data_IF_611367219711
#
_entry.id   IF_611367219711
#
_cell.length_a   1.000
_cell.length_b   1.000
_cell.length_c   1.000
_cell.angle_alpha   90.00
_cell.angle_beta   90.00
_cell.angle_gamma   90.00
#
_symmetry.space_group_name_H-M   'P 1'
#
loop_
_entity.id
_entity.type
_entity.pdbx_description
1 polymer ?
#
# COMPACT_ATOMS: atom_id res chain seq x y z
N UNK A 1 31.58 8.16 -26.80
CA UNK A 1 30.84 6.73 -26.60
C UNK A 1 29.47 6.82 -26.58
N UNK A 2 29.17 6.03 -27.83
CA UNK A 2 27.55 6.09 -27.69
C UNK A 2 26.85 4.80 -27.54
N UNK A 3 26.27 4.97 -26.09
CA UNK A 3 25.41 3.57 -25.41
C UNK A 3 23.84 3.32 -26.09
N UNK A 4 23.44 2.10 -26.33
CA UNK A 4 22.09 1.90 -26.67
C UNK A 4 21.99 1.21 -25.77
N UNK A 5 20.68 1.52 -24.98
CA UNK A 5 19.82 0.74 -24.12
C UNK A 5 18.49 0.43 -24.94
N UNK A 6 18.48 -0.95 -25.37
CA UNK A 6 17.02 -1.57 -25.64
C UNK A 6 15.69 -0.92 -24.96
N UNK A 7 14.54 -0.82 -26.01
CA UNK A 7 13.41 -0.28 -25.55
C UNK A 7 12.85 -1.25 -24.42
N UNK A 8 13.04 -2.54 -24.97
CA UNK A 8 12.42 -3.49 -23.55
C UNK A 8 12.82 -3.46 -22.53
N UNK A 9 13.73 -2.45 -21.97
CA UNK A 9 14.14 -2.69 -21.26
C UNK A 9 14.53 -1.52 -20.15
N UNK A 10 13.20 -0.52 -20.62
CA UNK A 10 12.43 0.81 -20.59
C UNK A 10 12.47 0.26 -18.62
N UNK A 11 11.68 -0.30 -18.61
CA UNK A 11 10.71 -0.56 -17.52
C UNK A 11 11.65 -0.58 -15.55
N UNK A 12 12.75 -1.27 -15.98
CA UNK A 12 14.53 -0.96 -15.88
C UNK A 12 14.63 0.24 -15.48
N UNK A 13 14.60 1.18 -16.33
CA UNK A 13 15.25 2.43 -16.63
C UNK A 13 14.23 3.35 -15.27
N UNK A 14 12.83 3.12 -15.28
CA UNK A 14 12.01 4.00 -14.62
C UNK A 14 12.02 3.38 -13.43
N UNK A 15 12.20 2.15 -12.98
CA UNK A 15 12.55 1.67 -11.56
C UNK A 15 13.69 2.57 -11.06
N UNK A 16 14.65 2.64 -12.36
CA UNK A 16 16.07 3.43 -11.43
C UNK A 16 15.92 4.60 -11.48
N UNK A 17 14.48 5.58 -12.16
CA UNK A 17 14.30 6.77 -11.98
C UNK A 17 14.00 7.16 -10.76
N UNK A 18 12.81 6.23 -10.51
CA UNK A 18 11.77 6.22 -8.92
C UNK A 18 12.93 5.95 -7.82
N UNK A 19 13.95 5.15 -7.59
CA UNK A 19 14.32 4.85 -6.71
C UNK A 19 15.59 5.98 -6.44
N UNK A 20 15.62 6.84 -7.39
CA UNK A 20 16.41 7.98 -7.23
C UNK A 20 16.11 9.25 -6.56
N UNK A 21 16.47 9.37 -5.09
CA UNK A 21 16.23 10.34 -4.01
C UNK A 21 16.83 11.40 -4.56
N UNK A 22 16.33 12.72 -4.53
CA UNK A 22 16.86 13.73 -5.03
C UNK A 22 16.90 14.93 -3.89
N UNK A 23 16.48 14.72 -2.99
CA UNK A 23 16.29 15.63 -1.21
C UNK A 23 17.32 16.05 -0.80
N UNK A 24 18.46 14.78 -0.95
CA UNK A 24 19.79 15.23 -0.26
C UNK A 24 20.56 15.70 -1.63
N UNK A 25 21.21 16.95 -1.14
CA UNK A 25 22.36 17.80 -1.53
C UNK A 25 23.60 16.98 -2.57
N UNK A 26 24.12 17.22 -2.97
CA UNK A 26 24.96 16.43 -4.21
C UNK A 26 24.41 14.95 -4.34
N UNK A 27 22.82 14.56 -4.47
CA UNK A 27 23.68 13.36 -4.97
C UNK A 27 23.62 13.14 -5.89
N UNK A 28 23.98 11.96 -6.43
CA UNK A 28 24.84 11.70 -7.60
C UNK A 28 24.38 10.09 -7.56
N UNK A 29 24.43 9.52 -9.60
CA UNK A 29 24.21 8.23 -9.79
C UNK A 29 25.55 7.75 -10.36
N UNK A 30 26.47 6.96 -9.65
CA UNK A 30 27.55 6.53 -10.51
C UNK A 30 27.22 5.30 -11.52
N UNK A 31 28.14 5.62 -12.28
CA UNK A 31 28.02 4.65 -14.38
C UNK A 31 29.58 3.76 -14.12
N UNK A 32 28.72 2.86 -14.09
CA UNK A 32 30.20 1.87 -14.69
C UNK A 32 30.02 1.25 -15.59
N UNK A 33 30.63 1.40 -16.72
CA UNK A 33 30.53 0.76 -18.56
C UNK A 33 31.55 -0.34 -18.68
N UNK A 34 31.27 -1.48 -18.96
CA UNK A 34 32.08 -2.75 -18.70
C UNK A 34 32.00 -3.06 -20.74
N UNK A 35 33.36 -2.72 -21.29
CA UNK A 35 33.38 -3.44 -22.55
C UNK A 35 33.04 -4.89 -23.06
N UNK A 36 34.02 -5.44 -21.94
CA UNK A 36 34.17 -6.95 -22.43
C UNK A 36 32.67 -7.26 -21.94
N UNK A 37 31.80 -7.26 -20.85
CA UNK A 37 30.82 -7.80 -20.76
C UNK A 37 29.35 -7.03 -21.40
N UNK A 38 29.84 -6.03 -22.02
CA UNK A 38 29.03 -5.00 -23.18
C UNK A 38 27.98 -4.52 -22.08
N UNK A 39 28.32 -3.78 -20.87
CA UNK A 39 27.18 -3.79 -20.11
C UNK A 39 27.46 -1.93 -19.71
N UNK A 40 26.09 -1.44 -19.26
CA UNK A 40 26.37 -0.16 -18.09
C UNK A 40 25.47 -0.59 -17.28
N UNK A 41 26.19 -0.45 -16.06
CA UNK A 41 25.60 -0.08 -14.56
C UNK A 41 25.30 1.05 -14.02
N UNK A 42 24.29 1.43 -13.41
CA UNK A 42 23.67 2.15 -12.76
C UNK A 42 23.59 2.08 -11.16
N UNK A 43 23.85 3.36 -9.97
CA UNK A 43 24.18 2.78 -8.43
C UNK A 43 23.53 3.89 -8.17
N UNK A 44 22.58 3.80 -7.51
CA UNK A 44 21.75 5.18 -6.67
C UNK A 44 21.81 4.86 -5.65
N UNK A 45 21.22 5.70 -4.27
CA UNK A 45 20.78 5.40 -3.27
C UNK A 45 22.03 6.00 -2.53
N UNK A 46 22.10 5.83 -0.85
CA UNK A 46 23.08 5.87 -0.06
C UNK A 46 23.47 4.70 0.81
N UNK A 47 24.88 4.48 1.27
CA UNK A 47 24.59 3.84 2.16
C UNK A 47 24.09 3.42 3.52
N UNK A 48 23.16 2.47 4.16
CA UNK A 48 23.37 1.25 3.33
C UNK A 48 22.23 0.83 2.25
N UNK A 49 20.85 1.63 2.07
CA UNK A 49 20.25 1.50 0.88
C UNK A 49 20.87 2.07 -0.38
N UNK A 50 21.51 1.08 -0.53
CA UNK A 50 21.84 1.83 -2.63
C UNK A 50 21.37 0.71 -3.38
N UNK A 51 21.07 0.68 -4.52
CA UNK A 51 20.70 0.01 -5.51
C UNK A 51 21.19 -0.59 -6.88
N UNK A 52 21.33 -0.79 -7.52
CA UNK A 52 22.02 -1.13 -8.65
C UNK A 52 20.97 -1.77 -9.86
N UNK A 53 21.36 -1.30 -11.32
CA UNK A 53 20.51 -1.76 -12.34
C UNK A 53 21.87 -1.78 -13.41
N UNK A 54 21.58 -3.00 -13.86
CA UNK A 54 23.01 -3.39 -15.05
C UNK A 54 21.96 -3.73 -16.46
N UNK A 55 22.20 -3.16 -17.40
CA UNK A 55 22.12 -3.30 -18.53
C UNK A 55 22.70 -3.72 -19.66
N UNK A 56 22.30 -4.93 -20.06
CA UNK A 56 23.24 -5.34 -21.73
C UNK A 56 23.00 -4.29 -22.80
N UNK A 57 23.88 -3.77 -23.49
CA UNK A 57 23.78 -2.84 -24.26
C UNK A 57 23.62 -3.21 -25.46
N UNK A 58 22.54 -2.96 -26.68
CA UNK A 58 22.90 -3.53 -28.07
C UNK A 58 23.87 -3.18 -28.81
N UNK A 59 24.04 -4.06 -29.10
CA UNK A 59 25.34 -4.40 -30.55
C UNK A 59 25.87 -3.23 -31.26
N UNK A 60 24.63 -2.27 -31.65
CA UNK A 60 24.59 -1.24 -32.02
C UNK A 60 25.60 0.06 -31.22
N UNK A 61 25.79 -0.42 -30.00
CA UNK A 61 26.85 0.80 -29.01
C UNK A 61 28.04 0.65 -29.46
N UNK A 62 28.60 2.05 -29.85
CA UNK A 62 30.03 2.50 -30.26
C UNK A 62 31.00 2.79 -29.29
N UNK A 63 31.72 2.42 -29.55
CA UNK A 63 33.13 3.25 -29.04
C UNK A 63 33.15 3.36 -27.26
N UNK A 64 32.64 1.99 -27.06
CA UNK A 64 32.68 1.60 -25.28
C UNK A 64 34.03 1.70 -25.00
N UNK A 65 34.43 2.38 -23.77
CA UNK A 65 35.86 2.23 -23.13
C UNK A 65 34.91 1.25 -21.09
N UNK A 66 35.95 0.98 -20.53
CA UNK A 66 35.76 0.94 -19.48
C UNK A 66 35.58 2.08 -18.53
N UNK A 67 34.92 2.28 -18.00
CA UNK A 67 35.19 3.73 -17.83
C UNK A 67 34.34 3.65 -16.42
N UNK A 68 34.44 4.38 -15.11
CA UNK A 68 33.51 4.49 -13.83
C UNK A 68 33.45 6.28 -13.66
N UNK A 69 32.21 6.66 -13.84
CA UNK A 69 31.83 7.85 -13.53
C UNK A 69 30.89 8.61 -12.84
N UNK A 70 30.53 9.45 -12.38
CA UNK A 70 29.00 9.69 -11.95
C UNK A 70 28.47 11.49 -12.97
N UNK A 71 26.95 10.86 -12.69
CA UNK A 71 26.34 11.56 -12.94
C UNK A 71 25.40 12.41 -12.29
N UNK A 72 25.01 13.98 -12.35
CA UNK A 72 23.84 14.69 -11.22
C UNK A 72 22.42 13.62 -11.25
N UNK A 73 21.99 13.24 -10.25
CA UNK A 73 20.83 12.90 -9.71
C UNK A 73 19.48 13.43 -10.28
N UNK A 74 19.38 14.41 -9.93
CA UNK A 74 18.12 15.22 -11.11
C UNK A 74 18.40 14.83 -12.63
N UNK A 75 19.27 15.18 -13.28
CA UNK A 75 19.40 14.51 -14.19
C UNK A 75 19.02 13.67 -14.66
N UNK A 76 20.03 12.09 -13.98
CA UNK A 76 19.58 11.15 -14.20
C UNK A 76 18.09 10.74 -13.68
N UNK A 77 17.52 11.45 -12.94
CA UNK A 77 16.01 11.02 -12.72
C UNK A 77 15.44 11.26 -14.32
N UNK A 78 15.54 12.58 -15.09
CA UNK A 78 14.67 13.04 -16.07
C UNK A 78 15.13 12.04 -17.27
N UNK A 79 16.08 11.59 -16.84
CA UNK A 79 16.25 10.81 -18.85
C UNK A 79 15.59 10.05 -19.39
N UNK A 80 14.87 9.52 -18.53
CA UNK A 80 13.83 8.54 -18.88
C UNK A 80 12.53 8.85 -19.80
N UNK A 81 12.42 10.47 -19.47
CA UNK A 81 11.34 11.72 -19.92
C UNK A 81 11.91 12.23 -21.34
N UNK A 82 12.95 12.10 -21.62
CA UNK A 82 13.37 12.49 -22.72
C UNK A 82 13.40 11.70 -23.83
N UNK A 83 13.15 10.44 -24.02
CA UNK A 83 12.96 9.67 -24.53
C UNK A 83 11.72 8.93 -24.94
N UNK A 84 10.99 8.81 -26.05
CA UNK A 84 9.70 8.58 -26.93
C UNK A 84 9.27 6.84 -26.09
N UNK A 85 8.05 6.51 -25.92
CA UNK A 85 8.00 5.38 -25.36
C UNK A 85 7.70 4.14 -26.93
N UNK A 86 8.94 3.47 -26.62
CA UNK A 86 9.13 2.13 -27.45
C UNK A 86 10.16 2.21 -27.89
N UNK A 87 11.14 3.34 -28.30
CA UNK A 87 12.23 3.75 -28.69
C UNK A 87 13.22 3.76 -27.88
N UNK A 88 14.61 3.33 -28.43
CA UNK A 88 15.54 2.60 -27.55
C UNK A 88 16.35 3.75 -27.17
N UNK A 89 16.67 3.69 -25.96
CA UNK A 89 17.87 4.83 -25.16
C UNK A 89 18.86 4.98 -25.41
N UNK A 90 19.27 6.20 -26.23
CA UNK A 90 20.84 6.23 -26.63
C UNK A 90 21.28 7.95 -25.84
N UNK A 91 21.76 7.48 -25.37
CA UNK A 91 23.16 7.91 -24.45
C UNK A 91 24.33 8.09 -25.04
N UNK A 92 24.66 9.93 -25.50
CA UNK A 92 25.70 10.06 -26.45
C UNK A 92 26.89 10.65 -24.91
N UNK A 93 27.68 10.38 -25.45
CA UNK A 93 28.85 10.75 -24.17
C UNK A 93 30.08 11.63 -25.13
N UNK A 94 30.49 13.02 -24.47
CA UNK A 94 31.12 13.87 -25.48
C UNK A 94 32.33 13.99 -24.57
N UNK A 95 33.34 13.00 -25.41
CA UNK A 95 34.90 13.16 -23.73
C UNK A 95 35.59 14.19 -24.76
N UNK A 96 36.06 15.57 -24.25
CA UNK A 96 36.88 16.72 -24.63
C UNK A 96 38.24 16.61 -24.46
N UNK A 97 39.52 17.12 -24.86
CA UNK A 97 40.37 16.80 -25.03
C UNK A 97 41.07 16.77 -23.64
N UNK A 98 40.45 17.63 -22.70
CA UNK A 98 40.64 17.90 -21.39
C UNK A 98 40.40 16.65 -20.39
N UNK A 99 40.15 15.74 -20.82
CA UNK A 99 39.34 14.75 -20.70
C UNK A 99 38.16 15.02 -19.66
N UNK A 100 37.32 15.85 -19.81
CA UNK A 100 36.21 16.47 -19.37
C UNK A 100 35.23 15.72 -19.84
N UNK A 101 34.09 15.29 -19.13
CA UNK A 101 32.65 13.79 -20.30
C UNK A 101 31.91 14.32 -19.86
N UNK A 102 30.76 14.43 -20.99
CA UNK A 102 29.51 15.17 -20.63
C UNK A 102 28.65 14.07 -21.22
N UNK A 103 27.68 14.00 -20.94
CA UNK A 103 26.30 13.39 -21.42
C UNK A 103 25.31 13.99 -21.85
N UNK A 104 25.12 13.82 -23.33
CA UNK A 104 24.09 14.73 -24.14
C UNK A 104 23.22 13.77 -24.70
N UNK A 105 21.71 14.58 -24.45
CA UNK A 105 20.25 14.02 -24.94
C UNK A 105 20.22 15.16 -25.49
N UNK A 106 19.45 14.38 -26.30
CA UNK A 106 18.43 15.41 -27.43
C UNK A 106 16.73 14.93 -26.89
N UNK A 107 16.22 15.96 -25.64
CA UNK A 107 14.75 15.77 -25.63
C UNK A 107 13.99 16.24 -26.85
N UNK A 108 13.49 15.17 -27.20
CA UNK A 108 12.00 15.01 -28.01
C UNK A 108 10.64 14.97 -27.42
N UNK A 109 10.46 15.14 -26.81
CA UNK A 109 9.79 14.84 -25.90
C UNK A 109 8.79 15.90 -25.49
N UNK A 110 8.31 17.28 -26.39
CA UNK A 110 7.65 17.94 -26.58
C UNK A 110 7.10 17.99 -27.59
N UNK A 111 5.71 17.13 -28.18
CA UNK A 111 4.67 17.38 -28.67
C UNK A 111 3.26 18.32 -28.16
N UNK A 112 3.41 18.81 -28.11
CA UNK A 112 2.66 20.06 -28.55
C UNK A 112 2.25 19.81 -29.91
N UNK A 113 0.71 19.96 -29.92
CA UNK A 113 0.04 19.68 -30.79
C UNK A 113 0.35 20.95 -32.24
N UNK A 114 0.41 22.01 -32.33
CA UNK A 114 0.62 23.58 -33.14
C UNK A 114 1.79 24.03 -32.69
N UNK A 115 3.24 23.36 -32.69
CA UNK A 115 4.28 24.68 -32.54
C UNK A 115 5.79 23.50 -33.05
N UNK A 116 6.08 24.29 -33.55
CA UNK A 116 7.42 23.61 -34.77
C UNK A 116 7.83 22.81 -33.67
N UNK A 117 8.13 21.75 -33.88
CA UNK A 117 9.44 20.89 -32.82
C UNK A 117 10.58 21.65 -32.52
N UNK A 118 10.55 21.86 -31.64
CA UNK A 118 12.03 22.31 -30.62
C UNK A 118 12.93 21.34 -29.95
N UNK A 119 13.47 20.67 -30.60
CA UNK A 119 14.60 19.47 -29.93
C UNK A 119 15.48 20.00 -29.09
N UNK A 120 15.56 19.96 -28.21
CA UNK A 120 16.02 20.90 -26.88
C UNK A 120 17.39 19.94 -26.69
N UNK A 121 18.92 19.90 -26.61
CA UNK A 121 20.33 19.83 -26.32
C UNK A 121 19.83 19.97 -24.57
N UNK A 122 20.24 18.75 -24.00
CA UNK A 122 20.17 18.47 -22.43
C UNK A 122 21.78 17.94 -22.72
N UNK A 123 22.62 18.68 -21.29
CA UNK A 123 24.23 18.08 -21.11
C UNK A 123 23.96 18.14 -19.61
N UNK A 124 24.44 17.21 -19.10
CA UNK A 124 25.06 16.60 -17.73
C UNK A 124 27.17 16.44 -18.03
N UNK A 125 27.32 17.05 -17.51
CA UNK A 125 28.98 17.11 -16.92
C UNK A 125 29.20 15.73 -15.67
N UNK A 126 29.77 14.63 -16.81
CA UNK A 126 30.10 13.80 -15.02
C UNK A 126 31.28 14.20 -14.46
N UNK A 127 31.05 13.27 -13.04
CA UNK A 127 32.41 13.76 -12.46
C UNK A 127 32.76 12.74 -11.51
N UNK A 128 33.58 12.39 -10.66
CA UNK A 128 34.19 11.44 -10.43
C UNK A 128 32.90 10.29 -9.69
N UNK A 129 33.39 8.94 -10.00
CA UNK A 129 32.25 8.12 -8.98
C UNK A 129 32.47 8.22 -7.73
N UNK A 130 31.54 7.89 -7.14
CA UNK A 130 31.33 7.65 -5.98
C UNK A 130 31.95 6.32 -4.85
N UNK A 131 32.62 6.79 -3.87
CA UNK A 131 33.47 5.89 -3.42
C UNK A 131 32.41 5.10 -2.58
N UNK A 132 31.36 5.25 -2.32
CA UNK A 132 30.17 5.18 -1.31
C UNK A 132 30.04 3.85 -2.06
N UNK A 133 29.59 4.14 -3.13
CA UNK A 133 29.02 3.51 -4.64
C UNK A 133 29.69 2.02 -4.86
N UNK A 134 30.71 2.29 -5.20
CA UNK A 134 32.06 1.78 -5.47
C UNK A 134 32.22 0.79 -4.41
N UNK A 135 32.11 1.12 -2.71
CA UNK A 135 32.53 0.09 -2.07
C UNK A 135 30.81 -1.16 -2.08
N UNK A 136 29.85 -0.40 -2.25
CA UNK A 136 28.90 -1.43 -2.34
C UNK A 136 28.65 -2.21 -3.57
N UNK A 137 29.34 -1.78 -4.25
CA UNK A 137 29.63 -2.46 -5.34
C UNK A 137 29.97 -3.89 -5.47
N UNK A 138 31.70 -3.86 -4.83
CA UNK A 138 32.55 -4.53 -4.99
C UNK A 138 32.10 -5.27 -3.53
N UNK A 139 30.73 -4.63 -2.43
CA UNK A 139 30.78 -5.86 -1.45
C UNK A 139 29.57 -6.49 -1.72
N UNK A 140 28.55 -6.29 -2.89
CA UNK A 140 27.66 -7.19 -2.84
C UNK A 140 27.39 -8.39 -3.20
N UNK A 141 28.31 -8.75 -4.18
CA UNK A 141 28.59 -10.03 -4.67
C UNK A 141 28.93 -11.24 -3.44
N UNK A 142 29.56 -10.79 -2.75
CA UNK A 142 30.37 -11.13 -1.08
C UNK A 142 29.24 -11.50 -0.14
N UNK A 143 28.02 -10.81 -0.35
CA UNK A 143 27.12 -10.94 1.19
C UNK A 143 26.36 -12.39 0.65
N UNK A 144 26.19 -13.18 1.36
CA UNK A 144 25.94 -14.67 1.85
C UNK A 144 24.28 -14.39 1.32
N UNK A 145 23.67 -15.13 0.30
CA UNK A 145 22.03 -14.72 -0.39
C UNK A 145 21.42 -16.36 -0.22
N UNK A 146 20.45 -16.46 -0.23
CA UNK A 146 19.53 -17.59 -0.40
C UNK A 146 18.87 -17.29 -1.87
N UNK A 147 19.10 -18.55 -2.85
CA UNK A 147 18.39 -18.63 -3.68
C UNK A 147 17.33 -19.13 -3.91
N UNK A 148 15.96 -18.35 -4.65
CA UNK A 148 14.76 -18.81 -4.73
C UNK A 148 14.16 -18.79 -5.92
N UNK A 149 13.42 -19.12 -6.42
CA UNK A 149 12.58 -19.02 -7.88
C UNK A 149 11.41 -17.69 -7.46
N UNK A 150 11.73 -17.08 -8.78
CA UNK A 150 10.03 -15.99 -9.12
C UNK A 150 8.91 -16.33 -8.54
N UNK A 151 8.61 -17.57 -9.09
CA UNK A 151 7.30 -17.77 -8.59
C UNK A 151 6.90 -17.98 -6.99
N UNK A 152 8.02 -18.75 -6.10
CA UNK A 152 7.99 -18.75 -4.70
C UNK A 152 7.76 -17.22 -4.14
N UNK A 153 8.80 -15.79 -4.89
CA UNK A 153 8.40 -14.71 -4.34
C UNK A 153 7.16 -14.10 -4.66
N UNK A 154 6.54 -14.42 -5.71
CA UNK A 154 5.48 -14.00 -5.87
C UNK A 154 3.85 -14.70 -5.35
N UNK A 155 4.62 -15.70 -4.78
CA UNK A 155 3.45 -16.27 -3.89
C UNK A 155 3.70 -15.42 -2.36
N UNK A 156 5.22 -15.38 -2.08
CA UNK A 156 5.14 -14.50 -1.00
C UNK A 156 4.42 -13.19 -1.03
N UNK A 157 4.71 -12.40 -2.09
CA UNK A 157 4.05 -11.41 -2.21
C UNK A 157 2.63 -11.14 -2.17
N UNK A 158 1.76 -12.24 -2.68
CA UNK A 158 0.57 -12.40 -2.79
C UNK A 158 -0.32 -13.07 -1.79
N UNK A 159 0.68 -13.31 -0.67
CA UNK A 159 0.50 -13.49 1.09
C UNK A 159 0.39 -12.31 1.68
N UNK A 160 1.78 -11.52 1.54
CA UNK A 160 1.36 -10.03 1.87
C UNK A 160 0.54 -9.18 1.82
N UNK A 161 0.33 -9.22 0.09
CA UNK A 161 -1.41 -8.54 0.00
C UNK A 161 -2.68 -8.89 0.34
N UNK A 162 -2.61 -10.25 0.92
CA UNK A 162 -3.84 -10.50 1.39
C UNK A 162 -4.07 -9.97 3.22
N UNK A 163 -2.70 -9.86 3.48
CA UNK A 163 -2.36 -8.94 5.20
C UNK A 163 -2.44 -7.71 4.97
N UNK A 164 -2.53 -6.94 4.11
CA UNK A 164 -3.16 -5.66 3.98
C UNK A 164 -3.80 -4.89 4.49
N UNK A 165 -3.57 -3.46 5.57
CA UNK A 165 -2.57 -2.80 5.58
C UNK A 165 -1.63 -3.82 7.10
N UNK A 166 -0.45 -3.34 7.12
CA UNK A 166 0.64 -4.17 7.93
C UNK A 166 1.89 -2.88 7.89
N UNK A 167 2.35 -2.81 9.18
CA UNK A 167 3.83 -2.35 9.48
C UNK A 167 4.77 -3.37 9.06
N UNK A 168 4.82 -4.40 9.39
CA UNK A 168 5.48 -5.37 9.65
C UNK A 168 5.12 -6.58 9.51
N UNK A 169 5.58 -7.90 8.23
CA UNK A 169 4.87 -8.80 8.14
C UNK A 169 5.82 -10.09 8.43
N UNK A 170 6.21 -11.17 8.86
CA UNK A 170 7.77 -11.96 9.40
C UNK A 170 6.72 -13.25 8.61
N UNK A 171 7.18 -14.04 7.61
CA UNK A 171 7.55 -15.17 6.94
C UNK A 171 8.21 -15.74 8.09
N UNK A 172 8.17 -16.45 9.01
CA UNK A 172 8.93 -17.49 9.50
C UNK A 172 8.82 -18.70 9.33
N UNK A 173 10.03 -19.54 8.64
CA UNK A 173 10.45 -20.68 7.75
C UNK A 173 10.34 -21.68 9.25
N UNK A 174 11.19 -21.16 10.04
CA UNK A 174 11.78 -22.43 11.24
C UNK A 174 10.25 -22.76 12.63
N UNK A 175 9.64 -21.81 12.29
CA UNK A 175 8.61 -21.96 13.57
C UNK A 175 7.05 -21.94 12.72
N UNK A 176 7.39 -21.99 11.42
CA UNK A 176 6.19 -21.84 10.21
C UNK A 176 4.67 -21.19 11.01
N UNK A 177 5.36 -19.91 11.14
CA UNK A 177 4.35 -18.66 11.46
C UNK A 177 3.97 -17.29 10.50
N UNK A 178 3.45 -16.45 10.59
CA UNK A 178 3.12 -15.73 10.03
C UNK A 178 3.07 -14.33 11.14
N UNK A 179 3.76 -13.52 11.82
CA UNK A 179 3.34 -12.01 11.95
C UNK A 179 3.48 -10.94 11.53
N UNK A 180 2.25 -10.39 11.82
CA UNK A 180 1.73 -9.19 11.55
C UNK A 180 1.39 -8.16 12.40
N UNK A 181 2.20 -6.68 12.22
CA UNK A 181 1.88 -5.96 12.80
C UNK A 181 1.08 -4.97 12.25
N UNK A 182 -0.46 -4.22 13.17
CA UNK A 182 -1.23 -3.10 12.69
C UNK A 182 -0.81 -2.30 13.67
N UNK A 183 -1.34 -1.00 13.40
CA UNK A 183 -1.20 0.03 14.36
C UNK A 183 -0.88 -0.19 16.02
N UNK A 184 0.76 -0.66 15.59
CA UNK A 184 1.82 -1.35 16.71
C UNK A 184 1.71 -2.19 17.65
N UNK A 185 0.30 -3.07 17.24
CA UNK A 185 0.21 -4.27 17.67
C UNK A 185 0.22 -5.54 17.17
N UNK A 186 0.66 -6.62 17.70
CA UNK A 186 1.18 -7.93 16.95
C UNK A 186 0.00 -9.21 16.78
N UNK A 187 0.18 -9.82 15.79
CA UNK A 187 -1.01 -11.27 16.09
C UNK A 187 0.09 -11.93 15.15
N UNK A 188 0.27 -13.55 15.44
CA UNK A 188 0.77 -14.71 15.16
C UNK A 188 -0.28 -15.38 14.21
N UNK A 189 0.06 -16.11 13.16
CA UNK A 189 -0.73 -16.66 12.13
C UNK A 189 -0.35 -18.02 12.03
N UNK A 190 -0.85 -19.26 11.85
CA UNK A 190 0.03 -20.47 10.69
C UNK A 190 0.18 -20.03 9.28
N UNK A 191 1.62 -20.49 9.25
CA UNK A 191 1.51 -20.06 7.71
C UNK A 191 0.92 -21.32 7.16
N UNK A 192 0.39 -20.24 5.54
CA UNK A 192 -0.25 -21.36 5.24
C UNK A 192 0.46 -22.49 4.45
N UNK A 193 -0.25 -23.89 3.87
CA UNK A 193 0.17 -25.09 3.87
C UNK A 193 1.07 -25.60 2.99
N UNK A 194 0.67 -24.84 1.86
CA UNK A 194 0.72 -24.83 0.49
C UNK A 194 2.30 -23.50 0.10
N UNK A 195 2.77 -23.22 1.72
CA UNK A 195 3.60 -22.06 1.29
C UNK A 195 5.01 -22.32 1.69
N UNK A 196 5.74 -22.37 0.86
CA UNK A 196 6.95 -23.10 1.14
C UNK A 196 7.92 -22.12 1.14
N UNK A 197 8.43 -21.77 1.99
CA UNK A 197 9.38 -20.73 2.21
C UNK A 197 11.10 -20.79 1.85
N UNK A 198 12.14 -19.97 1.65
CA UNK A 198 13.20 -20.20 0.96
C UNK A 198 13.87 -20.09 1.91
N UNK A 199 13.34 -18.63 2.93
CA UNK A 199 14.36 -18.24 4.25
C UNK A 199 12.95 -17.67 5.16
N UNK A 200 13.71 -17.59 6.14
CA UNK A 200 12.84 -16.43 6.75
C UNK A 200 12.65 -15.01 6.59
N UNK A 201 12.02 -14.15 6.73
CA UNK A 201 11.93 -12.82 6.32
C UNK A 201 10.98 -11.78 7.20
N UNK A 202 11.37 -10.65 7.38
CA UNK A 202 10.93 -9.38 7.41
C UNK A 202 10.28 -8.56 5.76
N UNK A 203 9.03 -8.29 5.87
CA UNK A 203 8.16 -7.77 4.61
C UNK A 203 7.60 -6.27 5.62
N UNK A 204 7.92 -5.31 4.58
CA UNK A 204 7.28 -3.75 4.96
C UNK A 204 6.44 -3.69 3.91
N UNK A 205 5.34 -2.53 3.76
CA UNK A 205 4.75 -2.70 2.51
C UNK A 205 5.36 -1.90 0.95
N UNK A 206 6.65 -0.99 1.67
CA UNK A 206 7.33 -0.88 0.75
C UNK A 206 8.26 -1.87 0.01
N UNK A 207 9.03 -2.88 0.61
CA UNK A 207 9.37 -4.07 0.10
C UNK A 207 8.80 -4.80 -0.27
N UNK A 208 7.30 -5.21 -0.06
CA UNK A 208 6.64 -5.81 -1.00
C UNK A 208 6.42 -5.27 -2.40
N UNK A 209 6.05 -3.69 -2.00
CA UNK A 209 6.07 -3.21 -3.46
C UNK A 209 7.41 -3.16 -4.34
N UNK A 210 8.49 -3.34 -4.07
CA UNK A 210 9.64 -3.27 -4.36
C UNK A 210 9.60 -5.05 -5.02
N UNK A 211 9.60 -6.38 -4.17
CA UNK A 211 9.70 -7.30 -5.01
C UNK A 211 8.38 -7.55 -5.79
N UNK A 212 7.62 -6.82 -5.61
CA UNK A 212 6.48 -6.50 -6.92
C UNK A 212 7.26 -6.37 -8.23
N UNK A 213 7.68 -4.89 -8.04
CA UNK A 213 8.54 -4.47 -9.14
C UNK A 213 9.28 -5.11 -9.87
N UNK A 214 9.83 -6.36 -9.28
CA UNK A 214 11.29 -6.97 -9.45
C UNK A 214 10.98 -7.82 -10.32
N UNK A 215 9.65 -8.47 -9.23
CA UNK A 215 9.07 -10.23 -10.31
C UNK A 215 8.75 -9.31 -12.15
N UNK A 216 8.30 -7.73 -11.94
CA UNK A 216 7.60 -7.59 -13.23
C UNK A 216 9.18 -7.32 -14.18
N UNK A 217 9.61 -6.74 -13.21
CA UNK A 217 11.13 -6.75 -14.51
C UNK A 217 12.35 -7.74 -14.75
N UNK A 218 12.28 -8.73 -13.75
CA UNK A 218 13.55 -9.62 -14.10
C UNK A 218 12.78 -10.76 -15.48
N UNK A 219 14.23 -11.00 -16.06
CA UNK A 219 13.84 -11.87 -17.29
C UNK A 219 13.80 -12.75 -16.86
N UNK A 220 14.48 -13.27 -15.21
CA UNK A 220 14.97 -14.66 -14.79
C UNK A 220 13.80 -15.30 -14.00
N UNK A 221 14.04 -16.51 -13.48
CA UNK A 221 13.42 -17.37 -12.93
C UNK A 221 13.91 -17.51 -11.76
N UNK A 222 15.09 -16.60 -11.09
CA UNK A 222 15.84 -16.93 -9.57
C UNK A 222 16.13 -15.43 -9.83
N UNK A 223 15.70 -15.35 -7.89
CA UNK A 223 15.96 -13.97 -7.36
C UNK A 223 16.97 -14.61 -5.77
N UNK A 224 17.56 -14.07 -5.33
CA UNK A 224 18.66 -14.02 -4.55
C UNK A 224 17.90 -13.12 -3.18
N UNK A 225 17.95 -13.35 -1.67
CA UNK A 225 17.49 -12.72 -0.80
C UNK A 225 18.39 -12.64 0.11
N UNK A 226 19.00 -11.44 0.66
CA UNK A 226 19.43 -11.69 1.88
C UNK A 226 19.14 -10.70 2.80
N UNK A 227 18.89 -11.12 4.61
CA UNK A 227 18.04 -9.93 5.31
C UNK A 227 19.42 -9.39 6.40
N UNK A 228 19.47 -8.56 6.50
CA UNK A 228 20.77 -8.32 7.57
C UNK A 228 20.36 -6.89 8.26
N UNK A 229 20.12 -7.19 9.21
CA UNK A 229 19.77 -6.22 10.39
C UNK A 229 18.64 -5.20 10.10
N UNK A 230 18.80 -4.63 10.47
CA UNK A 230 17.48 -3.45 9.85
C UNK A 230 17.35 -3.55 8.15
N UNK A 231 18.08 -4.27 6.91
CA UNK A 231 18.04 -4.10 5.84
C UNK A 231 17.85 -5.84 4.90
N UNK A 232 16.83 -5.61 4.50
CA UNK A 232 16.24 -6.85 2.85
C UNK A 232 17.07 -6.49 1.44
N UNK A 233 18.21 -7.17 0.94
CA UNK A 233 18.57 -7.09 -0.30
C UNK A 233 17.58 -7.92 -1.09
N UNK A 234 16.98 -7.87 -2.54
CA UNK A 234 17.11 -8.55 -3.15
C UNK A 234 17.81 -8.77 -4.71
N UNK A 235 18.37 -9.42 -5.06
CA UNK A 235 19.20 -9.27 -6.65
C UNK A 235 18.29 -10.64 -7.72
N UNK A 236 18.27 -10.19 -8.58
CA UNK A 236 18.40 -10.50 -10.15
C UNK A 236 19.83 -9.97 -10.93
N UNK A 237 20.20 -11.18 -12.35
CA UNK A 237 21.41 -10.50 -13.25
C UNK A 237 21.21 -8.97 -13.27
N UNK A 238 19.64 -8.44 -13.52
CA UNK A 238 19.40 -7.17 -14.03
C UNK A 238 19.02 -6.03 -12.96
N UNK A 239 19.26 -6.38 -11.43
CA UNK A 239 18.75 -5.51 -10.48
C UNK A 239 19.39 -6.29 -9.35
N UNK A 240 19.76 -4.99 -8.33
CA UNK A 240 20.09 -5.30 -6.89
C UNK A 240 18.96 -4.40 -6.31
N UNK A 241 18.28 -4.98 -5.63
CA UNK A 241 17.14 -3.93 -4.04
C UNK A 241 17.54 -4.02 -3.28
N UNK A 242 18.36 -2.26 -2.23
CA UNK A 242 18.38 -2.91 -0.95
C UNK A 242 17.16 -2.17 -0.05
N UNK A 243 15.87 -2.49 0.53
CA UNK A 243 15.04 -2.10 1.61
C UNK A 243 15.26 -1.94 2.83
N UNK A 244 14.89 -0.54 3.58
CA UNK A 244 14.98 -0.63 4.76
C UNK A 244 13.73 -1.38 5.86
N UNK A 245 14.31 -1.78 6.91
CA UNK A 245 13.82 -2.71 8.10
C UNK A 245 14.20 -1.96 9.03
N UNK A 246 14.15 -0.57 9.14
CA UNK A 246 14.18 0.44 10.20
C UNK A 246 13.15 0.12 11.51
N UNK A 247 13.70 -0.38 12.24
CA UNK A 247 12.40 -0.70 13.83
C UNK A 247 11.91 -1.99 13.50
N UNK A 248 12.49 -3.08 13.18
CA UNK A 248 12.21 -4.46 12.95
C UNK A 248 12.74 -4.82 14.31
N UNK A 249 13.58 -4.49 15.41
CA UNK A 249 13.85 -5.45 16.26
C UNK A 249 13.06 -4.80 17.19
N UNK A 250 12.97 -3.37 17.43
CA UNK A 250 11.69 -3.33 18.21
C UNK A 250 10.57 -4.29 18.09
N UNK A 251 10.06 -4.48 16.60
CA UNK A 251 8.95 -5.82 15.67
C UNK A 251 9.38 -6.91 16.78
N UNK A 252 10.51 -7.55 16.52
CA UNK A 252 10.88 -8.82 17.24
C UNK A 252 10.42 -8.99 19.06
N UNK A 253 10.49 -7.93 19.63
CA UNK A 253 10.79 -8.11 20.89
C UNK A 253 9.03 -7.36 21.13
N UNK A 254 8.08 -6.94 20.35
CA UNK A 254 6.62 -6.88 20.52
C UNK A 254 5.74 -8.27 20.54
N UNK A 255 4.99 -8.88 22.13
CA UNK A 255 3.95 -9.41 22.21
C UNK A 255 2.89 -9.76 21.81
N UNK A 256 2.25 -10.67 21.31
CA UNK A 256 1.07 -10.81 21.40
C UNK A 256 -0.22 -10.25 22.74
N UNK A 257 -0.38 -8.98 22.28
CA UNK A 257 -1.77 -8.78 23.33
C UNK A 257 -2.95 -9.46 23.04
N UNK A 258 -3.68 -10.47 23.62
CA UNK A 258 -5.40 -10.26 22.73
C UNK A 258 -6.17 -9.49 23.07
N UNK A 259 -6.93 -9.12 22.08
CA UNK A 259 -8.12 -7.90 22.22
C UNK A 259 -9.06 -8.50 22.94
N UNK A 260 -9.85 -8.05 23.98
CA UNK A 260 -10.89 -8.34 24.57
C UNK A 260 -12.04 -7.61 23.70
N UNK A 261 -12.90 -8.23 22.91
CA UNK A 261 -13.85 -7.47 22.44
C UNK A 261 -15.38 -7.51 23.49
N UNK A 262 -15.48 -6.21 23.86
CA UNK A 262 -16.84 -6.10 25.01
C UNK A 262 -18.40 -6.66 24.68
N UNK A 263 -18.48 -5.89 22.96
CA UNK A 263 -19.18 -6.75 21.74
C UNK A 263 -19.01 -6.30 20.11
N UNK A 264 -19.21 -7.28 19.87
CA UNK A 264 -19.42 -7.12 18.32
C UNK A 264 -20.76 -7.57 17.62
N UNK A 265 -20.47 -6.94 16.48
CA UNK A 265 -21.67 -6.80 15.04
C UNK A 265 -20.95 -7.40 13.93
N UNK A 266 -21.36 -7.55 13.20
CA UNK A 266 -21.43 -7.89 11.79
C UNK A 266 -22.03 -7.37 10.58
N UNK A 267 -21.62 -6.63 9.96
CA UNK A 267 -22.16 -5.27 9.16
C UNK A 267 -22.11 -5.27 7.62
N UNK A 268 -22.92 -4.44 7.15
CA UNK A 268 -21.89 -3.91 5.87
C UNK A 268 -21.49 -2.62 5.82
N UNK A 269 -20.59 -2.93 5.70
CA UNK A 269 -19.75 -1.97 6.05
C UNK A 269 -20.04 -0.35 4.46
N UNK A 270 -19.94 -1.33 3.93
CA UNK A 270 -20.05 -0.33 2.10
C UNK A 270 -21.37 0.26 2.54
N UNK A 271 -22.79 -0.12 3.07
CA UNK A 271 -24.16 0.74 3.07
C UNK A 271 -23.83 1.53 4.41
N UNK A 272 -22.74 1.53 5.72
CA UNK A 272 -22.66 2.23 6.28
C UNK A 272 -21.47 3.50 5.89
N UNK A 273 -20.36 3.07 4.84
CA UNK A 273 -19.66 3.93 4.38
C UNK A 273 -20.30 4.94 3.81
N UNK A 274 -21.45 4.50 2.77
CA UNK A 274 -21.65 5.03 1.30
C UNK A 274 -22.88 6.21 2.58
N UNK A 275 -23.71 5.82 3.67
CA UNK A 275 -24.20 6.65 4.33
C UNK A 275 -23.51 7.90 4.92
N UNK A 276 -22.37 7.61 5.68
CA UNK A 276 -21.62 8.51 6.01
C UNK A 276 -21.23 9.69 4.99
N UNK A 277 -20.52 9.03 4.22
CA UNK A 277 -20.37 9.71 2.70
C UNK A 277 -21.05 10.96 2.39
N UNK A 278 -22.19 10.33 2.01
CA UNK A 278 -23.80 11.39 1.61
C UNK A 278 -23.75 12.00 2.80
N UNK A 279 -23.52 11.82 3.94
CA UNK A 279 -24.12 13.22 5.14
C UNK A 279 -22.94 13.96 4.92
N UNK A 280 -21.91 13.85 5.06
CA UNK A 280 -20.88 14.42 5.09
C UNK A 280 -20.26 15.35 3.80
N UNK A 281 -20.81 15.01 2.41
CA UNK A 281 -21.10 15.95 1.32
C UNK A 281 -22.34 16.33 1.08
N UNK A 282 -23.32 15.95 1.43
CA UNK A 282 -24.77 16.95 1.57
C UNK A 282 -25.21 18.10 2.37
N UNK A 283 -24.46 17.86 3.58
CA UNK A 283 -24.60 18.72 5.17
C UNK A 283 -23.16 18.99 5.58
N UNK A 284 -23.06 20.41 5.30
CA UNK A 284 -22.10 20.85 5.34
C UNK A 284 -21.65 20.96 7.25
N UNK A 285 -22.92 21.15 7.78
CA UNK A 285 -22.87 21.62 9.43
C UNK A 285 -22.49 19.68 10.15
N UNK A 286 -23.12 19.00 9.07
CA UNK A 286 -22.52 17.53 9.79
C UNK A 286 -20.89 17.43 9.40
N UNK A 287 -20.24 17.86 8.37
CA UNK A 287 -19.03 17.76 8.08
C UNK A 287 -18.14 18.77 8.73
N UNK A 288 -18.61 19.82 9.85
CA UNK A 288 -18.15 20.48 10.34
C UNK A 288 -17.86 20.14 11.57
N UNK A 289 -19.07 19.47 12.00
CA UNK A 289 -18.85 18.42 13.41
C UNK A 289 -18.35 17.76 13.68
N UNK A 290 -18.51 16.77 12.74
CA UNK A 290 -17.37 15.54 12.46
C UNK A 290 -17.71 14.48 13.75
N UNK A 291 -18.86 14.29 13.77
CA UNK A 291 -19.52 14.11 14.88
C UNK A 291 -20.64 12.79 14.15
N UNK A 292 -20.57 11.50 14.71
CA UNK A 292 -21.33 10.74 14.61
C UNK A 292 -21.95 9.64 15.51
N UNK A 293 -23.03 9.03 15.46
CA UNK A 293 -23.41 8.10 16.90
C UNK A 293 -23.72 6.42 16.22
N UNK A 294 -23.21 5.77 16.78
CA UNK A 294 -23.06 4.27 16.67
C UNK A 294 -24.09 3.66 16.95
N UNK A 295 -24.99 3.13 17.15
CA UNK A 295 -26.02 2.35 18.20
C UNK A 295 -25.70 0.52 17.77
N UNK A 296 -25.17 -0.04 18.76
CA UNK A 296 -25.43 -1.55 18.93
C UNK A 296 -26.12 -2.05 19.47
N UNK A 297 -27.33 -2.86 19.45
CA UNK A 297 -28.21 -3.75 20.39
C UNK A 297 -27.88 -4.96 19.76
N UNK A 298 -28.93 -5.38 19.95
CA UNK A 298 -28.72 -7.30 20.68
C UNK A 298 -29.08 -7.83 18.95
N UNK A 299 -29.78 -7.32 18.39
CA UNK A 299 -30.55 -7.88 17.16
C UNK A 299 -30.35 -6.73 15.94
N UNK A 300 -29.57 -5.03 16.24
CA UNK A 300 -29.78 -4.04 15.70
C UNK A 300 -28.73 -3.23 15.71
N UNK A 301 -28.32 -2.49 14.64
CA UNK A 301 -27.22 -1.20 14.66
C UNK A 301 -27.52 -0.32 13.73
N UNK A 302 -27.66 0.71 14.16
CA UNK A 302 -28.27 2.08 13.59
C UNK A 302 -26.67 3.41 13.31
N UNK A 303 -26.94 3.99 13.02
CA UNK A 303 -25.92 5.29 12.94
C UNK A 303 -27.18 6.52 12.76
N UNK A 304 -26.80 7.11 13.84
CA UNK A 304 -27.54 8.43 14.01
C UNK A 304 -26.68 9.58 14.36
N UNK A 305 -27.41 10.92 13.38
CA UNK A 305 -26.88 12.56 13.63
C UNK A 305 -27.97 13.07 14.32
N UNK A 306 -27.58 14.44 15.39
CA UNK A 306 -28.27 14.50 16.26
C UNK A 306 -27.40 16.15 16.41
N UNK A 307 -27.54 16.50 15.27
CA UNK A 307 -26.88 17.88 14.54
C UNK A 307 -27.85 18.83 14.62
N UNK A 308 -28.75 20.16 15.36
CA UNK A 308 -29.34 20.96 14.94
C UNK A 308 -28.86 21.75 13.60
N UNK A 309 -30.03 21.57 12.63
CA UNK A 309 -31.04 21.72 12.21
C UNK A 309 -31.68 19.76 12.21
N UNK A 310 -30.69 19.02 12.13
CA UNK A 310 -30.60 18.06 11.55
C UNK A 310 -30.77 16.74 12.77
N UNK A 311 -31.49 16.03 12.20
CA UNK A 311 -31.97 14.75 13.25
C UNK A 311 -32.98 13.76 12.31
N UNK A 312 -31.64 12.79 12.45
CA UNK A 312 -32.09 11.39 11.77
C UNK A 312 -30.91 10.12 12.23
N UNK A 313 -31.91 9.25 11.81
CA UNK A 313 -31.52 7.85 12.46
C UNK A 313 -31.73 6.54 10.30
N UNK A 314 -30.62 5.72 10.64
CA UNK A 314 -30.51 5.07 9.26
C UNK A 314 -30.11 3.82 10.34
N UNK A 315 -31.14 2.52 10.11
CA UNK A 315 -30.97 0.97 10.72
C UNK A 315 -29.83 0.53 9.34
N UNK A 316 -28.90 -0.21 9.77
CA UNK A 316 -28.08 -0.81 9.08
C UNK A 316 -28.04 -2.37 9.17
N UNK A 317 -28.23 -3.10 8.23
CA UNK A 317 -28.74 -3.82 8.56
C UNK A 317 -27.41 -4.95 9.05
N UNK A 318 -27.54 -5.96 10.35
CA UNK A 318 -26.70 -6.87 10.47
C UNK A 318 -26.92 -8.22 10.00
N UNK A 319 -26.12 -9.13 10.30
CA UNK A 319 -25.77 -10.07 10.04
C UNK A 319 -25.47 -11.07 10.86
N UNK A 320 -24.89 -10.27 12.51
CA UNK A 320 -24.35 -11.20 13.73
C UNK A 320 -24.08 -10.31 14.75
N UNK A 321 -24.68 -10.32 16.07
CA UNK A 321 -24.32 -9.76 17.08
C UNK A 321 -23.49 -10.90 18.11
N UNK A 322 -22.47 -10.33 18.38
CA UNK A 322 -21.68 -11.24 19.72
C UNK A 322 -22.61 -10.83 20.37
N UNK A 323 -22.51 -12.00 21.75
CA UNK A 323 -23.53 -12.30 23.07
C UNK A 323 -22.73 -10.72 23.85
N UNK A 324 -24.03 -10.34 24.56
CA UNK A 324 -23.52 -9.12 25.73
C UNK A 324 -24.01 -9.42 26.99
N UNK A 325 -23.44 -9.10 27.64
CA UNK A 325 -23.59 -9.06 29.09
C UNK A 325 -24.54 -8.65 29.46
N UNK A 326 -25.10 -7.53 28.57
CA UNK A 326 -26.27 -6.49 29.38
C UNK A 326 -27.26 -6.31 27.69
N UNK A 327 -28.61 -6.76 28.09
CA UNK A 327 -29.69 -6.16 26.94
C UNK A 327 -30.16 -5.26 26.51
N UNK A 328 -29.33 -3.71 27.42
CA UNK A 328 -29.45 -2.58 26.96
C UNK A 328 -28.79 -2.42 25.71
N UNK A 329 -29.04 -1.73 24.70
CA UNK A 329 -28.30 -1.64 23.63
C UNK A 329 -27.52 -0.25 24.01
N UNK A 330 -26.23 -0.53 23.15
CA UNK A 330 -24.46 0.71 23.59
C UNK A 330 -25.09 2.42 22.42
N UNK A 331 -24.51 2.99 22.96
CA UNK A 331 -24.43 4.29 21.67
C UNK A 331 -22.94 4.79 21.95
N UNK A 332 -22.65 4.78 20.96
CA UNK A 332 -21.15 5.59 20.65
C UNK A 332 -21.10 6.30 20.01
N UNK A 333 -19.92 7.37 20.08
CA UNK A 333 -19.63 8.72 19.47
C UNK A 333 -18.64 8.31 18.18
N UNK A 334 -18.51 8.63 17.52
CA UNK A 334 -17.24 8.31 16.78
C UNK A 334 -17.19 9.56 15.47
N UNK A 335 -16.02 10.00 15.22
CA UNK A 335 -15.41 10.93 13.92
C UNK A 335 -15.43 10.21 12.70
N UNK A 336 -16.43 10.65 11.84
CA UNK A 336 -16.16 9.92 10.42
C UNK A 336 -15.19 10.11 9.61
N UNK A 337 -14.08 11.11 9.64
CA UNK A 337 -13.26 11.45 9.08
C UNK A 337 -12.06 9.92 9.62
N UNK A 338 -12.05 9.49 10.43
CA UNK A 338 -11.66 7.96 10.72
C UNK A 338 -11.83 6.95 9.99
N UNK A 339 -13.10 6.87 9.53
CA UNK A 339 -13.69 5.94 8.84
C UNK A 339 -13.41 6.35 7.40
N UNK A 340 -12.75 7.40 7.18
CA UNK A 340 -12.49 7.68 5.22
C UNK A 340 -11.30 7.02 5.07
N UNK A 341 -10.59 6.52 5.67
CA UNK A 341 -9.43 5.57 5.67
C UNK A 341 -9.41 4.56 5.71
N UNK A 342 -10.47 3.51 6.01
CA UNK A 342 -10.75 2.16 6.09
C UNK A 342 -11.42 2.01 4.58
N UNK A 343 -9.98 1.37 4.04
CA UNK A 343 -10.13 0.76 2.25
C UNK A 343 -11.28 -0.41 2.43
N UNK A 344 -12.51 -0.47 1.96
CA UNK A 344 -13.06 -1.51 1.51
C UNK A 344 -12.65 -2.18 0.04
N UNK A 345 -11.58 -3.61 0.80
CA UNK A 345 -11.09 -4.29 -0.43
C UNK A 345 -12.01 -4.66 -1.03
N UNK A 346 -13.09 -5.51 -0.73
CA UNK A 346 -13.49 -5.96 -2.18
C UNK A 346 -15.60 -5.97 -1.99
N UNK A 347 -15.84 -5.40 -3.04
CA UNK A 347 -17.39 -5.50 -2.59
C UNK A 347 -18.22 -6.76 -2.15
N UNK A 348 -17.70 -7.84 -2.57
CA UNK A 348 -18.39 -9.12 -1.98
C UNK A 348 -17.53 -9.05 -0.61
N UNK A 349 -16.61 -8.78 -0.06
CA UNK A 349 -15.73 -9.25 0.81
C UNK A 349 -16.75 -7.96 2.03
N UNK A 350 -16.98 -6.64 1.54
CA UNK A 350 -17.73 -5.88 2.39
C UNK A 350 -18.77 -6.31 2.90
N UNK A 351 -19.91 -7.23 2.44
CA UNK A 351 -21.39 -7.73 3.07
C UNK A 351 -21.09 -8.13 4.13
N UNK A 352 -19.46 -8.86 4.75
CA UNK A 352 -19.75 -8.99 6.23
C UNK A 352 -18.66 -8.66 6.84
N UNK A 353 -18.53 -7.56 7.03
CA UNK A 353 -17.53 -6.73 7.89
C UNK A 353 -17.59 -7.08 9.63
N UNK A 354 -16.88 -7.53 10.32
CA UNK A 354 -16.60 -7.57 11.78
C UNK A 354 -16.58 -6.29 12.73
N UNK A 355 -17.29 -5.87 13.58
CA UNK A 355 -16.72 -4.24 14.34
C UNK A 355 -16.64 -4.62 15.44
N UNK A 356 -15.82 -4.86 16.57
CA UNK A 356 -15.65 -5.11 17.56
C UNK A 356 -15.33 -3.82 18.52
N UNK A 357 -15.56 -3.65 19.97
CA UNK A 357 -15.50 -2.69 20.61
C UNK A 357 -14.50 -3.63 21.72
N UNK A 358 -13.64 -2.42 21.43
CA UNK A 358 -12.91 -3.11 22.86
C UNK A 358 -11.66 -1.82 23.52
N UNK A 359 -11.67 -2.22 24.43
CA UNK A 359 -10.71 -1.42 25.32
C UNK A 359 -9.50 -1.78 25.56
N UNK A 360 -8.50 -0.29 25.35
CA UNK A 360 -7.02 -0.54 25.20
C UNK A 360 -6.80 -1.23 26.31
N UNK A 361 -5.05 -1.02 27.09
CA UNK A 361 -4.37 -0.90 28.01
C UNK A 361 -4.51 -0.02 28.60
N UNK A 362 -4.78 0.86 28.01
CA UNK A 362 -4.70 2.45 28.50
C UNK A 362 -6.17 3.40 29.16
N UNK A 363 -6.89 2.33 29.06
CA UNK A 363 -8.63 2.30 29.23
C UNK A 363 -9.73 3.57 28.04
N UNK A 364 -9.03 3.50 26.73
CA UNK A 364 -9.56 4.10 25.38
C UNK A 364 -10.09 2.65 24.84
N UNK A 365 -11.67 3.45 24.66
CA UNK A 365 -12.37 3.19 23.94
C UNK A 365 -12.34 2.43 21.93
N UNK A 366 -12.16 1.37 21.86
CA UNK A 366 -12.03 1.55 19.92
C UNK A 366 -12.89 0.70 19.35
N UNK A 367 -13.31 1.10 18.06
CA UNK A 367 -14.02 0.26 17.26
C UNK A 367 -12.60 -0.19 16.21
N UNK A 368 -12.52 -1.89 16.30
CA UNK A 368 -11.80 -2.80 15.62
C UNK A 368 -12.55 -2.82 14.47
N UNK A 369 -11.90 -2.40 12.97
CA UNK A 369 -12.60 -3.00 11.83
C UNK A 369 -11.85 -4.54 11.52
N UNK A 370 -12.25 -5.58 10.85
CA UNK A 370 -11.79 -6.83 10.61
C UNK A 370 -12.62 -7.50 9.28
N UNK A 371 -12.36 -8.06 8.60
CA UNK A 371 -12.71 -8.36 7.10
C UNK A 371 -12.80 -10.10 6.69
N UNK A 372 -11.97 -10.45 7.98
CA UNK A 372 -12.82 -11.52 8.18
C UNK A 372 -13.11 -11.74 9.74
N UNK A 373 -14.72 -13.00 9.92
CA UNK A 373 -14.78 -13.13 11.28
C UNK A 373 -13.30 -14.37 12.16
N UNK A 374 -12.27 -14.37 11.47
CA UNK A 374 -11.51 -15.53 11.82
C UNK A 374 -10.32 -14.48 12.23
N UNK A 375 -10.58 -13.23 12.05
CA UNK A 375 -9.51 -12.92 12.43
C UNK A 375 -9.31 -12.19 14.09
N UNK A 376 -8.00 -12.06 14.76
CA UNK A 376 -7.63 -11.62 15.81
C UNK A 376 -6.83 -9.73 16.10
N UNK A 377 -6.51 -9.72 15.21
CA UNK A 377 -6.26 -8.35 14.51
C UNK A 377 -6.88 -7.71 13.65
N UNK A 378 -7.54 -6.60 14.43
CA UNK A 378 -8.42 -5.57 13.54
C UNK A 378 -7.35 -4.58 12.24
N UNK A 379 -7.81 -4.68 11.27
CA UNK A 379 -6.93 -4.05 9.92
C UNK A 379 -6.85 -2.58 10.49
N UNK A 380 -8.11 -2.12 11.40
CA UNK A 380 -7.93 -0.90 11.42
C UNK A 380 -8.86 -0.61 12.84
N UNK A 381 -8.14 0.39 13.59
CA UNK A 381 -9.45 0.49 14.82
C UNK A 381 -9.25 2.53 14.25
N UNK A 382 -10.59 2.62 15.05
CA UNK A 382 -11.38 3.82 15.54
C UNK A 382 -11.69 4.41 16.87
N UNK A 383 -11.33 5.47 16.96
CA UNK A 383 -11.34 6.30 18.31
C UNK A 383 -13.46 6.47 18.93
N UNK A 384 -13.26 5.76 19.58
CA UNK A 384 -14.86 5.81 20.36
C UNK A 384 -15.18 6.59 21.60
N UNK A 385 -16.46 6.94 21.54
CA UNK A 385 -16.44 7.31 23.10
C UNK A 385 -17.85 7.01 23.58
N UNK A 386 -18.30 6.48 24.56
CA UNK A 386 -19.92 6.09 24.61
C UNK A 386 -20.67 7.17 25.16
N UNK A 387 -21.89 7.78 24.43
CA UNK A 387 -22.69 8.58 24.51
C UNK A 387 -24.30 8.03 25.30
N UNK A 388 -24.41 7.72 26.36
CA UNK A 388 -25.45 7.42 27.09
C UNK A 388 -26.52 8.60 26.88
N UNK A 389 -25.90 9.91 26.73
CA UNK A 389 -27.15 10.64 27.37
C UNK A 389 -27.92 10.69 26.01
N UNK A 390 -27.68 10.63 24.49
CA UNK A 390 -28.78 10.59 23.82
C UNK A 390 -29.24 9.48 23.37
N UNK A 391 -29.14 8.10 24.22
CA UNK A 391 -29.13 6.79 23.87
C UNK A 391 -30.74 7.12 23.79
N UNK A 392 -31.65 7.47 24.75
CA UNK A 392 -33.30 7.30 24.28
C UNK A 392 -33.86 8.32 23.44
N UNK A 393 -32.49 9.45 23.07
CA UNK A 393 -33.56 10.17 21.99
C UNK A 393 -33.40 9.40 20.25
N UNK A 394 -31.96 8.49 20.53
CA UNK A 394 -31.39 7.54 19.29
C UNK A 394 -32.59 6.51 19.65
N UNK A 395 -32.87 5.57 20.58
CA UNK A 395 -33.95 4.81 20.64
C UNK A 395 -35.29 4.80 19.67
N UNK A 396 -35.61 6.24 20.57
CA UNK A 396 -37.30 6.94 19.90
C UNK A 396 -37.33 6.94 19.11
N UNK A 397 -35.90 7.29 18.09
CA UNK A 397 -36.02 7.62 16.75
C UNK A 397 -36.00 6.35 15.80
N UNK A 398 -35.23 5.33 16.26
CA UNK A 398 -35.10 3.83 16.12
C UNK A 398 -36.99 3.49 15.70
N UNK A 399 -37.66 3.57 16.98
CA UNK A 399 -38.76 3.13 17.14
C UNK A 399 -39.80 3.55 16.26
N UNK A 400 -40.02 5.03 15.69
CA UNK A 400 -40.70 5.58 14.99
C UNK A 400 -40.42 5.20 13.50
N UNK A 401 -39.24 4.88 13.23
CA UNK A 401 -38.53 4.46 12.54
C UNK A 401 -39.25 3.36 11.14
N UNK A 402 -39.30 2.22 12.52
CA UNK A 402 -40.20 0.84 12.31
C UNK A 402 -41.38 0.77 12.73
N UNK A 403 -41.91 1.86 13.21
CA UNK A 403 -43.28 1.70 13.48
C UNK A 403 -44.15 2.31 11.48
N UNK A 404 -43.77 3.40 11.27
CA UNK A 404 -43.46 3.79 9.80
C UNK A 404 -43.15 2.39 8.67
N UNK A 405 -42.12 1.73 8.80
CA UNK A 405 -41.87 0.54 8.16
C UNK A 405 -43.27 -0.21 7.90
N UNK A 406 -43.79 -0.86 9.23
CA UNK A 406 -44.89 -1.69 9.40
C UNK A 406 -45.94 -1.16 9.03
N UNK A 407 -45.74 0.09 9.15
CA UNK A 407 -47.54 0.89 8.21
C UNK A 407 -47.47 1.15 6.91
N UNK A 408 -46.22 1.45 6.16
CA UNK A 408 -45.82 0.89 4.85
C UNK A 408 -46.45 -0.18 4.38
N UNK A 409 -46.45 -1.42 4.89
CA UNK A 409 -46.04 -2.47 4.69
C UNK A 409 -47.65 -3.25 4.84
N UNK A 410 -48.29 -2.27 6.42
CA UNK A 410 -49.75 -2.63 5.93
C UNK A 410 -50.70 -2.12 4.91
N UNK A 411 -50.65 -0.77 4.71
CA UNK A 411 -51.46 -0.09 3.57
C UNK A 411 -50.64 -0.61 1.96
N UNK A 412 -49.70 -1.28 1.92
CA UNK A 412 -49.66 -1.82 0.48
C UNK A 412 -50.12 -3.24 0.53
N UNK A 413 -50.66 -3.70 1.69
CA UNK A 413 -51.36 -5.32 1.48
C UNK A 413 -53.18 -4.95 1.50
N UNK A 414 -53.00 -3.97 2.20
CA UNK A 414 -54.68 -2.92 2.56
C UNK A 414 -55.18 -2.51 0.80
N UNK A 415 -54.21 -1.64 -0.15
CA UNK A 415 -54.73 -1.80 -1.69
C UNK A 415 -54.59 -2.62 -2.58
N UNK A 416 -54.06 -3.81 -2.19
CA UNK A 416 -53.99 -5.06 -2.78
C UNK A 416 -55.23 -5.97 -2.46
N UNK A 417 -56.11 -5.57 -1.34
CA UNK A 417 -57.32 -6.46 -0.77
C UNK A 417 -58.79 -5.56 -1.53
N UNK A 418 -58.41 -4.41 -1.14
CA UNK A 418 -59.23 -3.45 -2.05
C UNK A 418 -59.72 -3.21 -3.44
N UNK A 419 -58.58 -4.21 -4.26
CA UNK A 419 -58.58 -4.03 -5.47
C UNK A 419 -59.44 -5.80 -6.03
N UNK A 420 -60.20 -6.19 -4.75
CA UNK A 420 -60.82 -7.35 -5.07
C UNK A 420 -62.01 -7.40 -4.25
N UNK A 421 -62.86 -6.08 -4.31
CA UNK A 421 -64.33 -6.48 -3.74
C UNK A 421 -65.09 -6.06 -5.27
N UNK A 422 -65.43 -7.74 -5.57
CA UNK A 422 -66.22 -7.81 -6.80
C UNK A 422 -67.55 -7.61 -6.33
N UNK A 423 -68.00 -6.50 -6.71
CA UNK A 423 -69.79 -6.23 -6.76
C UNK A 423 -70.62 -7.34 -7.12
N UNK A 424 -71.31 -8.55 -6.80
CA UNK A 424 -72.24 -9.06 -7.58
C UNK A 424 -73.40 -8.07 -7.05
N UNK A 425 -73.70 -7.39 -8.41
CA UNK A 425 -75.07 -7.58 -8.77
C UNK A 425 -75.51 -7.93 -9.80
#
# INVERSE_FOLDING_TARGET
MNIIIPANKRSLLESLSQGIDTHFANCVVTVLVNKTQNTITFINGQLPLCDHYTFMLDERSISLKNKHFSLDASFTKQLINYFIQGEDIKLEFEIQPSGTMFLEVLDRSTRLKDELQSTALRRCQCSAPSDEHLTYWANTPKCPTTKTSKATIERIVYEAHKNLPFEYLQLNKEENYVRIQRQGVVEDKALPLDMKLPVSMVLTPDTTMQMTKLCQMTSGNEIEIAQQGETITFKTPECTLTCSLAGVEEFYQKKTVPIQALKYVALNLFTLKKELNHCVKEYSQIKKADEFLLYIGDEKAAIAVLIPPYAFTKLIHVFEVGESKTNVGSLFRFSPKELEGVRVKNLQEATKTRLDIFETALGELKLGVYYSLEDNLPYTTISIERDERQLDSVLKMIKDLEEKQTDNNSTIKEKQQDLFIFSDD
#
